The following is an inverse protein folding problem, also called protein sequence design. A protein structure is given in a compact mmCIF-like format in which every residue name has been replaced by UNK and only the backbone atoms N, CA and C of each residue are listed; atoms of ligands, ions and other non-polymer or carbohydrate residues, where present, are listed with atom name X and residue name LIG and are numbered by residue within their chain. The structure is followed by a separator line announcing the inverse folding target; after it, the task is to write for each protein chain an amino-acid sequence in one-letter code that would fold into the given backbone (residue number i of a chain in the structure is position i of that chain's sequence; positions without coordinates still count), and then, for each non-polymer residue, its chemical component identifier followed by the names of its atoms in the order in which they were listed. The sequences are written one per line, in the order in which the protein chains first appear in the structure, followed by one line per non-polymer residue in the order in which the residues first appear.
data_IF_624855244714
#
_entry.id   IF_624855244714
#
_cell.length_a   1.000
_cell.length_b   1.000
_cell.length_c   1.000
_cell.angle_alpha   90.00
_cell.angle_beta   90.00
_cell.angle_gamma   90.00
#
_symmetry.space_group_name_H-M   'P 1'
#
loop_
_entity.id
_entity.type
_entity.pdbx_description
1 polymer ?
#
# COMPACT_ATOMS: atom_id res chain seq x y z
N UNK A 1 -25.70 17.66 -14.19
CA UNK A 1 -25.19 17.36 -13.25
C UNK A 1 -24.26 16.85 -13.07
N UNK A 2 -23.24 17.51 -12.47
CA UNK A 2 -21.86 16.07 -12.44
C UNK A 2 -21.76 14.91 -11.49
N UNK A 3 -21.91 14.00 -11.56
CA UNK A 3 -21.88 12.36 -11.06
C UNK A 3 -20.49 12.17 -10.49
N UNK A 4 -21.23 12.52 -9.07
CA UNK A 4 -19.42 11.99 -7.84
C UNK A 4 -19.36 10.80 -7.31
N UNK A 5 -17.98 10.44 -7.57
CA UNK A 5 -17.43 9.21 -6.88
C UNK A 5 -16.55 9.87 -5.67
N UNK A 6 -16.57 8.84 -4.49
CA UNK A 6 -15.94 9.51 -3.48
C UNK A 6 -14.85 8.09 -3.43
N UNK A 7 -13.64 8.40 -3.27
CA UNK A 7 -12.59 7.61 -2.50
C UNK A 7 -11.90 8.04 -1.20
N UNK A 8 -12.13 6.49 -0.56
CA UNK A 8 -11.74 7.10 1.01
C UNK A 8 -10.35 6.43 1.04
N UNK A 9 -8.85 7.08 1.07
CA UNK A 9 -7.67 6.60 0.69
C UNK A 9 -6.94 6.94 2.15
N UNK A 10 -6.68 6.15 2.83
CA UNK A 10 -6.27 5.94 4.61
C UNK A 10 -4.82 5.23 4.62
N UNK A 11 -3.86 6.22 4.62
CA UNK A 11 -2.54 5.45 4.84
C UNK A 11 -2.14 5.80 6.26
N UNK A 12 -0.97 4.98 6.18
CA UNK A 12 -0.54 4.69 7.60
C UNK A 12 -0.21 6.33 8.53
N UNK A 13 -0.06 7.19 7.71
CA UNK A 13 0.10 8.89 8.84
C UNK A 13 -1.10 9.94 8.11
N UNK A 14 -1.96 9.54 7.03
CA UNK A 14 -3.13 10.56 7.47
C UNK A 14 -3.80 9.36 6.79
N UNK A 15 -5.02 9.98 6.50
CA UNK A 15 -6.49 9.66 5.91
C UNK A 15 -6.84 10.58 5.06
N UNK A 16 -8.15 10.54 4.03
CA UNK A 16 -8.96 11.59 3.18
C UNK A 16 -9.69 11.20 2.45
N UNK A 17 -10.57 12.10 1.96
CA UNK A 17 -11.71 12.19 1.15
C UNK A 17 -12.08 12.68 0.02
N UNK A 18 -11.77 12.12 -1.06
CA UNK A 18 -11.36 13.15 -2.51
C UNK A 18 -12.61 12.32 -3.05
N UNK A 19 -13.82 13.24 -3.82
CA UNK A 19 -13.99 13.28 -4.96
C UNK A 19 -13.74 13.58 -5.74
N UNK A 20 -14.16 12.73 -7.28
CA UNK A 20 -13.54 12.79 -8.04
C UNK A 20 -15.53 12.51 -9.20
N UNK A 21 -15.33 13.52 -10.29
CA UNK A 21 -15.72 13.36 -11.15
C UNK A 21 -15.26 13.64 -12.77
N UNK A 22 -16.13 13.62 -13.86
CA UNK A 22 -15.98 13.52 -15.27
C UNK A 22 -16.23 15.48 -15.40
N UNK A 23 -15.48 16.25 -16.39
CA UNK A 23 -15.72 17.41 -16.84
C UNK A 23 -14.91 17.71 -17.85
N UNK A 24 -16.00 18.01 -19.02
CA UNK A 24 -15.54 18.14 -20.94
C UNK A 24 -14.38 16.91 -20.60
N UNK A 25 -14.89 15.95 -19.87
CA UNK A 25 -13.70 14.56 -20.71
C UNK A 25 -12.37 14.54 -19.74
N UNK A 26 -12.38 15.29 -19.07
CA UNK A 26 -11.08 15.22 -18.17
C UNK A 26 -11.67 14.79 -16.44
N UNK A 27 -10.78 13.79 -15.70
CA UNK A 27 -10.93 13.96 -14.15
C UNK A 27 -10.51 14.87 -13.66
N UNK A 28 -12.02 15.11 -12.51
CA UNK A 28 -11.46 16.39 -11.36
C UNK A 28 -11.45 16.01 -10.25
N UNK A 29 -10.87 16.15 -9.28
CA UNK A 29 -10.63 16.04 -8.39
C UNK A 29 -10.46 16.90 -7.25
N UNK A 30 -11.13 16.63 -6.04
CA UNK A 30 -11.54 18.01 -4.98
C UNK A 30 -11.38 16.94 -3.54
N UNK A 31 -10.27 17.19 -2.71
CA UNK A 31 -9.97 17.14 -1.55
C UNK A 31 -11.34 17.61 -0.41
N UNK A 32 -11.96 16.61 0.12
CA UNK A 32 -12.92 17.41 1.04
C UNK A 32 -12.60 17.38 2.20
N UNK A 33 -11.92 15.82 2.57
CA UNK A 33 -11.89 16.23 4.35
C UNK A 33 -10.93 15.34 4.22
N UNK A 34 -9.83 16.13 5.51
CA UNK A 34 -8.34 15.09 5.71
C UNK A 34 -8.18 14.88 7.55
N UNK A 35 -7.60 13.68 7.94
CA UNK A 35 -7.15 13.69 8.60
C UNK A 35 -6.02 12.80 9.20
N UNK A 36 -5.10 13.00 10.23
CA UNK A 36 -4.24 12.54 10.95
C UNK A 36 -4.05 10.65 11.23
N UNK A 37 -3.46 9.87 10.85
CA UNK A 37 -3.18 8.78 10.99
C UNK A 37 -2.17 8.27 11.76
N UNK A 38 -2.01 6.90 13.07
CA UNK A 38 -0.92 7.12 13.47
C UNK A 38 -1.35 5.57 14.41
N UNK A 39 -0.23 5.21 14.66
CA UNK A 39 -0.66 3.71 15.66
C UNK A 39 -0.39 4.39 17.04
N UNK A 40 -0.97 4.04 18.10
CA UNK A 40 -0.75 4.44 19.54
C UNK A 40 -0.50 3.27 20.37
N UNK A 41 0.70 3.32 21.45
CA UNK A 41 0.64 2.41 22.31
C UNK A 41 -0.68 2.11 23.26
N UNK A 42 -0.67 0.92 23.03
CA UNK A 42 -2.74 0.18 24.39
C UNK A 42 -1.89 -1.25 24.54
N UNK A 43 -1.80 -1.21 25.77
CA UNK A 43 -1.45 -2.37 26.52
C UNK A 43 0.04 -3.12 26.36
N UNK A 44 0.60 -2.16 25.99
CA UNK A 44 1.88 -2.77 25.57
C UNK A 44 2.30 -3.22 23.94
N UNK A 45 1.01 -3.03 23.01
CA UNK A 45 0.89 -3.25 21.65
C UNK A 45 1.03 -2.18 20.95
N UNK A 46 1.15 -1.95 20.18
CA UNK A 46 1.12 -0.66 18.40
C UNK A 46 -0.21 -1.32 17.70
N UNK A 47 -1.06 -0.02 18.30
CA UNK A 47 -2.32 -0.48 17.89
C UNK A 47 -2.58 0.50 16.65
N UNK A 48 -3.70 0.47 15.94
CA UNK A 48 -4.70 1.27 15.01
C UNK A 48 -5.85 1.92 16.11
N UNK A 49 -6.22 2.99 15.77
CA UNK A 49 -7.87 3.71 16.29
C UNK A 49 -8.78 3.39 15.42
N UNK A 50 -9.34 1.96 14.86
CA UNK A 50 -10.25 2.22 13.92
C UNK A 50 -11.72 2.85 14.08
N UNK A 51 -11.89 2.62 15.70
CA UNK A 51 -13.21 3.77 15.89
C UNK A 51 -12.80 5.18 15.65
N UNK A 52 -12.26 5.66 16.00
CA UNK A 52 -11.42 6.43 15.62
C UNK A 52 -11.77 7.27 13.60
N UNK A 53 -11.19 6.24 13.45
CA UNK A 53 -10.67 6.14 11.88
C UNK A 53 -12.57 6.55 11.11
N UNK A 54 -12.94 5.46 11.44
CA UNK A 54 -14.38 5.31 11.47
C UNK A 54 -15.21 6.46 11.58
N UNK A 55 -14.94 7.30 12.23
CA UNK A 55 -15.47 8.42 12.92
C UNK A 55 -14.78 9.71 12.00
N UNK A 56 -13.80 9.70 11.47
CA UNK A 56 -13.48 10.27 10.74
C UNK A 56 -14.38 9.85 9.15
N UNK A 57 -14.41 8.95 8.72
CA UNK A 57 -14.97 8.39 7.77
C UNK A 57 -16.35 8.96 7.34
N UNK A 58 -17.50 8.95 8.52
CA UNK A 58 -18.55 9.42 8.64
C UNK A 58 -18.60 11.22 8.44
N UNK A 59 -17.14 11.63 9.31
CA UNK A 59 -17.47 12.80 8.90
C UNK A 59 -17.51 13.58 7.71
N UNK A 60 -16.04 12.91 7.10
CA UNK A 60 -16.28 13.41 5.94
C UNK A 60 -16.85 13.29 5.00
N UNK A 61 -18.10 12.06 5.26
CA UNK A 61 -19.13 11.93 4.20
C UNK A 61 -20.75 13.13 4.80
N UNK A 62 -20.27 13.66 5.82
CA UNK A 62 -21.16 14.86 6.32
C UNK A 62 -20.77 16.07 5.14
N UNK A 63 -19.36 16.22 5.30
CA UNK A 63 -19.06 17.29 4.66
C UNK A 63 -19.29 17.31 3.68
N UNK A 64 -19.30 15.86 2.42
CA UNK A 64 -19.90 15.93 1.31
C UNK A 64 -21.42 16.64 0.96
N UNK A 65 -22.08 16.09 1.89
CA UNK A 65 -23.37 16.98 2.16
C UNK A 65 -23.40 18.98 2.32
N UNK A 66 -22.92 18.54 3.02
CA UNK A 66 -22.59 20.21 3.78
C UNK A 66 -21.94 21.12 2.34
N UNK A 67 -21.56 20.83 1.61
CA UNK A 67 -20.83 21.00 0.34
C UNK A 67 -22.14 20.76 -0.74
N UNK A 68 -22.95 20.09 -0.64
CA UNK A 68 -23.54 19.95 -1.57
C UNK A 68 -23.19 19.33 -2.72
N UNK A 69 -22.56 18.33 -2.74
CA UNK A 69 -21.70 16.97 -3.93
C UNK A 69 -21.71 15.78 -2.68
N UNK A 70 -22.99 15.21 -3.07
CA UNK A 70 -23.31 13.70 -2.51
C UNK A 70 -22.79 13.29 -3.59
N UNK A 71 -22.27 11.91 -3.42
CA UNK A 71 -21.13 11.26 -3.81
C UNK A 71 -22.47 10.39 -4.46
N UNK A 72 -22.32 9.08 -5.49
CA UNK A 72 -23.44 8.41 -5.97
C UNK A 72 -22.77 6.77 -5.73
N UNK A 73 -21.29 7.18 -5.30
CA UNK A 73 -20.78 5.51 -4.58
C UNK A 73 -19.61 6.13 -4.19
N UNK A 74 -19.03 5.63 -2.75
CA UNK A 74 -17.80 5.36 -2.40
C UNK A 74 -16.47 3.67 -2.33
N UNK A 75 -15.64 4.22 -2.20
CA UNK A 75 -15.03 2.94 -1.90
C UNK A 75 -13.45 3.37 -0.70
N UNK A 76 -13.35 2.49 0.13
CA UNK A 76 -12.22 2.29 0.90
C UNK A 76 -11.05 1.56 0.51
N UNK A 77 -9.75 2.56 0.52
CA UNK A 77 -8.41 1.43 0.38
C UNK A 77 -7.84 1.71 1.39
N UNK A 78 -6.89 0.64 2.26
CA UNK A 78 -6.00 0.83 3.13
C UNK A 78 -4.67 0.89 2.55
N UNK A 79 -3.83 0.34 3.81
CA UNK A 79 -2.55 -0.25 3.66
C UNK A 79 -2.83 -1.86 3.71
N UNK A 80 -1.67 -2.38 3.37
CA UNK A 80 -1.92 -4.34 3.50
C UNK A 80 -1.92 -4.88 4.53
N UNK A 81 -1.97 -5.69 5.05
CA UNK A 81 -1.45 -7.36 6.00
C UNK A 81 -2.24 -7.15 7.40
N UNK A 82 -2.95 -5.79 7.91
CA UNK A 82 -3.34 -6.06 9.10
C UNK A 82 -5.01 -6.11 9.15
N UNK A 83 -5.35 -6.86 10.10
CA UNK A 83 -6.66 -7.54 10.08
C UNK A 83 -7.50 -7.16 11.29
N UNK A 84 -8.74 -7.75 11.23
CA UNK A 84 -9.79 -7.85 12.87
C UNK A 84 -10.56 -9.28 12.91
N UNK A 85 -10.62 -10.02 14.30
CA UNK A 85 -11.07 -11.30 14.18
C UNK A 85 -12.61 -10.66 14.69
N UNK A 86 -13.14 -10.92 14.58
CA UNK A 86 -14.77 -10.69 15.01
C UNK A 86 -15.28 -12.00 15.35
N UNK A 87 -15.66 -12.14 16.36
CA UNK A 87 -16.93 -12.81 17.43
C UNK A 87 -18.32 -12.95 16.88
N UNK A 88 -18.57 -14.22 17.16
CA UNK A 88 -20.10 -14.77 17.03
C UNK A 88 -21.05 -13.22 17.74
N UNK A 89 -20.78 -12.17 18.38
CA UNK A 89 -21.41 -11.18 18.63
C UNK A 89 -21.06 -9.89 17.81
N UNK A 90 -20.39 -10.01 17.11
CA UNK A 90 -19.68 -9.08 15.67
C UNK A 90 -19.06 -7.76 16.33
N UNK A 91 -18.30 -8.56 17.72
CA UNK A 91 -17.34 -7.86 18.37
C UNK A 91 -15.73 -8.30 18.14
N UNK A 92 -14.84 -6.98 18.05
CA UNK A 92 -13.26 -7.13 17.65
C UNK A 92 -13.16 -7.88 18.51
N UNK A 93 -12.42 -9.33 18.43
CA UNK A 93 -11.31 -9.64 19.85
C UNK A 93 -9.95 -9.12 19.76
N UNK A 94 -9.45 -9.00 21.08
CA UNK A 94 -8.41 -8.50 21.15
C UNK A 94 -8.39 -6.68 20.53
N UNK A 95 -6.87 -6.26 20.73
CA UNK A 95 -6.37 -5.31 20.12
C UNK A 95 -6.28 -5.21 18.66
N UNK A 96 -6.52 -3.92 18.16
CA UNK A 96 -6.30 -3.87 16.55
C UNK A 96 -5.07 -3.65 16.34
N UNK A 97 -3.70 -4.44 16.87
CA UNK A 97 -2.80 -4.34 16.26
C UNK A 97 -2.45 -4.21 14.77
N UNK A 98 -1.22 -3.61 14.80
CA UNK A 98 -0.54 -3.16 13.53
C UNK A 98 0.56 -3.56 13.66
N UNK A 99 1.07 -3.87 12.03
CA UNK A 99 1.98 -4.53 11.20
C UNK A 99 3.80 -3.78 11.66
N UNK A 100 3.56 -2.68 12.64
CA UNK A 100 5.19 -2.55 13.67
C UNK A 100 4.77 -2.84 14.39
N UNK A 101 3.92 -3.42 15.14
CA UNK A 101 4.04 -4.19 16.62
C UNK A 101 5.02 -5.32 16.58
N UNK A 102 6.02 -5.40 17.80
CA UNK A 102 6.70 -6.51 17.70
C UNK A 102 6.53 -7.41 17.95
N UNK A 103 4.79 -7.95 18.12
CA UNK A 103 4.49 -9.68 18.06
C UNK A 103 4.63 -10.10 17.67
N UNK A 104 5.36 -9.95 15.89
CA UNK A 104 5.74 -11.25 15.05
C UNK A 104 7.01 -11.43 15.47
N UNK A 105 8.06 -10.57 15.93
CA UNK A 105 9.52 -11.30 16.38
C UNK A 105 9.71 -12.47 16.82
N UNK A 106 10.34 -13.02 15.18
CA UNK A 106 10.78 -14.01 15.14
C UNK A 106 9.91 -15.55 15.55
N UNK A 107 8.56 -14.86 14.94
CA UNK A 107 7.28 -15.70 14.69
C UNK A 107 7.18 -16.60 13.01
N UNK A 108 8.11 -16.52 12.44
CA UNK A 108 8.78 -17.22 11.32
C UNK A 108 9.22 -18.21 11.35
N UNK A 109 9.85 -18.35 12.38
CA UNK A 109 10.74 -19.93 12.82
C UNK A 109 9.66 -20.84 13.35
N UNK A 110 8.21 -20.14 14.01
CA UNK A 110 7.14 -21.42 14.24
C UNK A 110 6.06 -21.51 12.61
N UNK A 111 6.59 -20.65 11.87
CA UNK A 111 5.43 -20.91 10.52
C UNK A 111 6.72 -21.93 10.16
N UNK A 112 7.85 -21.80 9.85
CA UNK A 112 8.75 -22.35 8.51
C UNK A 112 8.75 -23.61 9.61
N UNK A 113 8.88 -24.40 10.93
CA UNK A 113 8.17 -25.54 11.13
C UNK A 113 7.33 -26.48 10.57
N UNK A 114 6.47 -25.52 10.19
CA UNK A 114 4.90 -25.95 9.27
C UNK A 114 4.73 -26.38 7.99
N UNK A 115 5.28 -25.72 7.32
CA UNK A 115 5.83 -24.98 6.22
C UNK A 115 6.92 -24.41 5.81
N UNK A 116 8.17 -25.14 4.89
CA UNK A 116 9.33 -24.45 4.66
C UNK A 116 8.95 -23.04 4.03
N UNK A 117 10.19 -21.95 4.21
CA UNK A 117 9.89 -21.08 2.86
C UNK A 117 9.68 -20.88 1.76
N UNK A 118 10.62 -21.86 1.31
CA UNK A 118 10.34 -22.00 -0.01
C UNK A 118 8.91 -22.64 -0.90
N UNK A 119 8.60 -23.84 0.28
CA UNK A 119 7.29 -24.32 0.05
C UNK A 119 6.29 -23.17 0.10
N UNK A 120 6.33 -22.62 0.98
CA UNK A 120 5.36 -21.17 1.24
C UNK A 120 5.53 -20.34 -0.13
N UNK A 121 6.54 -20.06 -0.34
CA UNK A 121 6.42 -18.73 -1.58
C UNK A 121 6.08 -19.43 -2.76
N UNK A 122 6.39 -21.30 -3.00
CA UNK A 122 5.62 -21.49 -4.57
C UNK A 122 4.59 -21.93 -4.56
N UNK A 123 3.57 -22.13 -2.94
CA UNK A 123 2.47 -22.01 -3.38
C UNK A 123 1.67 -20.08 -3.34
N UNK A 124 2.49 -19.03 -2.49
CA UNK A 124 1.89 -17.99 -2.88
C UNK A 124 2.24 -16.97 -3.79
N UNK A 125 3.74 -16.88 -3.79
CA UNK A 125 4.42 -16.25 -4.70
C UNK A 125 4.72 -14.74 -3.86
N UNK A 126 4.52 -14.77 -1.99
CA UNK A 126 4.21 -13.75 -1.54
C UNK A 126 5.48 -13.37 -1.19
N UNK A 127 6.29 -12.40 -0.86
CA UNK A 127 7.74 -11.74 -0.33
C UNK A 127 7.92 -12.08 1.07
N UNK A 128 8.56 -12.71 1.51
CA UNK A 128 8.61 -12.61 3.17
C UNK A 128 8.91 -10.96 3.29
N UNK A 129 8.21 -11.44 4.22
CA UNK A 129 7.65 -9.88 5.52
C UNK A 129 7.22 -10.29 6.79
N UNK A 130 7.71 -10.22 7.72
CA UNK A 130 7.46 -10.38 9.52
C UNK A 130 6.09 -10.42 9.75
N UNK A 131 5.79 -8.75 8.76
CA UNK A 131 4.57 -8.64 9.42
C UNK A 131 3.23 -9.01 8.35
N UNK A 132 3.39 -10.31 7.42
CA UNK A 132 2.30 -11.17 6.40
C UNK A 132 1.31 -11.35 7.66
N UNK A 133 0.01 -11.13 7.23
CA UNK A 133 -1.36 -11.61 7.94
C UNK A 133 -1.23 -13.12 8.12
N UNK A 134 -0.12 -14.27 7.68
CA UNK A 134 0.26 -15.90 8.33
C UNK A 134 1.04 -15.21 9.22
N UNK A 135 1.81 -14.47 9.68
CA UNK A 135 2.85 -14.20 10.67
C UNK A 135 2.65 -13.27 11.72
N UNK A 136 1.29 -12.92 11.66
CA UNK A 136 0.14 -12.23 12.55
C UNK A 136 -0.49 -13.01 13.28
N UNK A 137 -1.23 -13.85 12.22
CA UNK A 137 -2.08 -15.09 12.86
C UNK A 137 -1.10 -16.05 13.64
N UNK A 138 -0.31 -16.50 13.71
CA UNK A 138 0.88 -17.27 14.38
C UNK A 138 0.95 -16.54 15.33
N UNK A 139 1.75 -15.37 15.82
CA UNK A 139 1.39 -14.61 16.77
C UNK A 139 0.08 -14.54 17.77
N UNK A 140 -1.00 -14.70 16.87
CA UNK A 140 -2.22 -14.36 17.79
C UNK A 140 -2.55 -15.61 18.29
N UNK A 141 -2.24 -17.21 17.39
CA UNK A 141 -2.59 -18.57 18.00
C UNK A 141 -1.65 -18.73 19.12
N UNK A 142 -0.46 -17.88 19.27
CA UNK A 142 0.75 -18.35 20.39
C UNK A 142 0.58 -18.01 21.14
N UNK A 143 -0.08 -16.42 21.04
CA UNK A 143 -0.13 -15.73 22.63
C UNK A 143 -1.70 -15.38 23.06
N UNK A 144 -2.96 -15.80 21.94
CA UNK A 144 -3.89 -15.27 22.59
C UNK A 144 -4.73 -16.66 21.66
N UNK A 145 -4.42 -17.76 21.60
CA UNK A 145 -4.86 -18.45 20.88
C UNK A 145 -6.96 -18.56 21.02
N UNK A 146 -7.35 -18.29 22.30
CA UNK A 146 -8.68 -18.22 22.26
C UNK A 146 -9.18 -17.45 21.50
N UNK A 147 -8.45 -15.87 20.77
CA UNK A 147 -9.16 -15.26 19.60
C UNK A 147 -9.47 -16.12 18.97
N UNK A 148 -8.78 -17.19 18.25
CA UNK A 148 -8.71 -17.89 16.92
C UNK A 148 -10.18 -18.93 17.36
N UNK A 149 -10.41 -20.21 18.62
CA UNK A 149 -11.13 -20.39 18.97
C UNK A 149 -12.56 -19.41 19.01
N UNK A 150 -12.35 -18.21 19.45
CA UNK A 150 -13.67 -17.49 19.56
C UNK A 150 -14.39 -16.86 17.70
N UNK A 151 -12.78 -16.78 16.94
CA UNK A 151 -13.38 -15.73 15.83
C UNK A 151 -14.50 -16.73 15.32
N UNK A 152 -15.29 -15.73 14.43
CA UNK A 152 -16.06 -15.98 13.53
C UNK A 152 -15.71 -15.38 12.24
N UNK A 153 -14.98 -14.70 11.75
CA UNK A 153 -15.20 -13.73 11.16
C UNK A 153 -13.37 -13.12 11.25
N UNK A 154 -12.70 -12.86 9.82
CA UNK A 154 -11.47 -12.10 9.82
C UNK A 154 -11.68 -11.16 8.75
N UNK A 155 -11.45 -9.83 9.11
CA UNK A 155 -11.91 -8.76 7.89
C UNK A 155 -10.51 -8.03 7.98
N UNK A 156 -9.63 -8.38 6.64
CA UNK A 156 -8.50 -6.80 6.54
C UNK A 156 -9.46 -5.36 6.87
N UNK A 157 -8.23 -4.68 7.03
CA UNK A 157 -8.60 -2.96 7.35
C UNK A 157 -9.69 -2.21 6.80
N UNK A 158 -9.54 -2.27 5.43
CA UNK A 158 -10.71 -1.82 4.07
C UNK A 158 -11.67 -2.84 4.28
N UNK A 159 -11.72 -3.75 4.38
CA UNK A 159 -12.87 -4.47 4.52
C UNK A 159 -13.44 -4.42 5.69
N UNK A 160 -12.76 -4.01 6.92
CA UNK A 160 -13.46 -3.98 8.07
C UNK A 160 -14.67 -2.55 8.04
N UNK A 161 -13.82 -1.51 7.38
CA UNK A 161 -14.34 -0.34 7.18
C UNK A 161 -15.96 -0.52 6.63
N UNK A 162 -15.64 -1.17 5.63
CA UNK A 162 -16.81 -1.37 4.42
C UNK A 162 -17.79 -2.57 5.26
N UNK A 163 -17.49 -3.27 6.43
CA UNK A 163 -18.15 -4.13 6.79
C UNK A 163 -19.11 -3.11 7.96
N UNK A 164 -17.92 -1.99 8.82
CA UNK A 164 -19.06 -1.18 9.41
C UNK A 164 -19.85 -0.25 8.41
N UNK A 165 -19.74 0.62 7.16
CA UNK A 165 -20.53 1.13 6.22
C UNK A 165 -21.78 -0.11 5.92
N UNK A 166 -21.55 -0.99 5.70
CA UNK A 166 -22.77 -1.78 4.99
C UNK A 166 -23.23 -2.45 5.72
N UNK A 167 -22.98 -3.73 6.41
CA UNK A 167 -22.64 -4.69 7.65
C UNK A 167 -22.68 -5.69 6.80
N UNK A 168 -22.05 -5.81 5.38
CA UNK A 168 -21.30 -6.89 4.40
C UNK A 168 -20.08 -7.55 5.15
N UNK A 169 -20.21 -8.97 5.33
CA UNK A 169 -18.44 -9.21 5.45
C UNK A 169 -18.13 -10.12 3.70
N UNK A 170 -16.93 -9.23 3.74
CA UNK A 170 -16.28 -9.61 2.84
C UNK A 170 -14.53 -9.47 2.18
N UNK A 171 -13.94 -10.21 1.42
CA UNK A 171 -12.16 -9.70 1.91
C UNK A 171 -12.24 -9.57 0.46
N UNK A 172 -11.68 -8.41 0.11
CA UNK A 172 -11.01 -7.96 -1.62
C UNK A 172 -9.64 -8.93 -1.49
N UNK A 173 -9.62 -9.08 -2.82
CA UNK A 173 -8.71 -9.81 -3.25
C UNK A 173 -6.98 -9.27 -3.30
N UNK A 174 -7.17 -7.88 -3.66
CA UNK A 174 -5.76 -6.92 -3.66
C UNK A 174 -4.92 -7.29 -2.41
N UNK A 175 -6.41 -6.83 -1.25
CA UNK A 175 -5.71 -7.00 -0.03
C UNK A 175 -5.44 -7.99 0.77
N UNK A 176 -5.87 -9.26 0.30
CA UNK A 176 -5.99 -10.50 1.14
C UNK A 176 -4.87 -11.02 0.67
N UNK A 177 -3.93 -10.75 -1.05
CA UNK A 177 -3.15 -11.59 -1.35
C UNK A 177 -2.02 -10.70 -0.36
N UNK A 178 -1.94 -9.54 0.27
CA UNK A 178 -0.65 -9.15 0.99
C UNK A 178 -0.45 -10.10 2.34
N UNK A 179 -1.61 -10.71 2.44
CA UNK A 179 -1.68 -11.60 3.82
C UNK A 179 -0.77 -13.11 3.98
N UNK A 180 -0.11 -13.49 2.28
CA UNK A 180 0.51 -14.76 2.40
C UNK A 180 0.02 -15.52 2.53
N UNK A 181 -1.53 -15.99 2.01
CA UNK A 181 -2.40 -17.05 2.04
C UNK A 181 -3.56 -17.21 1.16
N UNK A 182 -2.97 -16.40 0.07
CA UNK A 182 -3.82 -16.68 -1.46
C UNK A 182 -3.12 -17.32 -2.52
N UNK A 183 -3.75 -18.68 -3.05
CA UNK A 183 -3.10 -18.72 -4.40
C UNK A 183 -3.10 -18.06 -5.49
N UNK A 184 -2.42 -17.88 -6.02
CA UNK A 184 -2.31 -16.99 -7.11
C UNK A 184 -2.92 -17.29 -8.67
N UNK A 185 -2.87 -18.70 -8.75
CA UNK A 185 -3.85 -19.40 -9.63
C UNK A 185 -5.17 -19.34 -9.63
N UNK A 186 -5.80 -19.82 -8.45
CA UNK A 186 -7.09 -20.00 -8.12
C UNK A 186 -7.93 -18.10 -7.85
N UNK A 187 -6.68 -17.35 -7.42
CA UNK A 187 -7.45 -16.45 -7.03
C UNK A 187 -8.10 -16.54 -5.89
N UNK A 188 -7.98 -17.43 -5.39
CA UNK A 188 -8.93 -17.67 -3.72
C UNK A 188 -7.66 -17.95 -2.85
N UNK A 189 -8.40 -17.69 -1.50
CA UNK A 189 -7.77 -18.51 -0.49
C UNK A 189 -7.21 -19.72 -0.23
N UNK A 190 -5.89 -19.84 0.12
CA UNK A 190 -5.15 -21.57 -0.32
C UNK A 190 -5.26 -22.42 1.28
N UNK A 191 -7.48 -23.05 0.99
CA UNK A 191 -7.31 -23.60 2.11
C UNK A 191 -6.70 -24.56 2.66
N UNK A 192 -5.92 -25.29 1.85
CA UNK A 192 -4.80 -26.76 2.55
C UNK A 192 -3.86 -25.67 3.25
N UNK A 193 -3.00 -24.72 2.79
CA UNK A 193 -2.69 -24.05 3.60
C UNK A 193 -2.95 -23.69 5.34
N UNK A 194 -3.90 -23.02 4.82
CA UNK A 194 -4.77 -22.83 5.99
C UNK A 194 -5.12 -23.74 7.06
N UNK A 195 -5.25 -24.43 6.60
CA UNK A 195 -5.71 -25.84 7.54
C UNK A 195 -4.50 -26.35 7.89
N UNK A 196 -3.36 -26.35 7.18
CA UNK A 196 -2.03 -26.62 7.68
C UNK A 196 -1.44 -25.81 8.90
N UNK A 197 -1.81 -24.33 8.85
CA UNK A 197 -1.01 -23.56 9.60
C UNK A 197 -2.03 -23.65 11.00
N UNK A 198 -3.22 -24.50 10.92
CA UNK A 198 -4.06 -24.70 12.08
C UNK A 198 -4.87 -23.37 12.26
N UNK A 199 -5.32 -22.64 11.32
CA UNK A 199 -6.05 -21.67 11.42
C UNK A 199 -7.56 -22.01 10.55
N UNK A 200 -8.50 -21.54 11.82
CA UNK A 200 -10.14 -22.00 11.34
C UNK A 200 -10.06 -21.65 10.06
N UNK A 201 -10.62 -22.79 9.18
CA UNK A 201 -11.05 -21.94 7.67
C UNK A 201 -11.88 -21.27 7.68
N UNK A 202 -13.16 -21.43 8.69
CA UNK A 202 -15.00 -20.75 9.01
C UNK A 202 -14.11 -18.85 8.73
N UNK A 203 -13.50 -18.70 8.87
CA UNK A 203 -12.93 -16.93 9.49
C UNK A 203 -12.79 -16.47 8.52
N UNK A 204 -12.25 -16.92 6.60
CA UNK A 204 -12.23 -16.69 6.03
C UNK A 204 -13.42 -16.55 4.79
N UNK A 205 -14.01 -15.18 4.59
CA UNK A 205 -14.83 -14.92 3.45
C UNK A 205 -14.54 -15.33 2.28
N UNK A 206 -15.34 -15.44 1.63
CA UNK A 206 -15.01 -15.90 -0.02
C UNK A 206 -14.96 -14.20 -0.53
N UNK A 207 -13.40 -14.35 -1.11
CA UNK A 207 -12.78 -12.88 -1.90
C UNK A 207 -14.04 -12.62 -2.85
N UNK A 208 -14.10 -11.33 -3.03
CA UNK A 208 -14.50 -10.18 -3.59
C UNK A 208 -13.18 -9.90 -4.79
N UNK A 209 -13.65 -9.49 -6.15
CA UNK A 209 -12.58 -9.22 -6.76
C UNK A 209 -12.82 -7.37 -6.99
N UNK A 210 -12.08 -6.40 -7.23
CA UNK A 210 -12.27 -5.24 -7.50
C UNK A 210 -13.47 -4.45 -8.55
N UNK A 211 -14.09 -3.68 -8.11
CA UNK A 211 -15.23 -3.33 -8.30
C UNK A 211 -16.61 -3.85 -8.28
N UNK A 212 -16.48 -4.79 -7.44
CA UNK A 212 -17.78 -5.60 -6.55
C UNK A 212 -18.35 -4.32 -5.76
N UNK A 213 -19.61 -4.83 -6.04
CA UNK A 213 -20.55 -3.61 -5.02
C UNK A 213 -21.26 -4.38 -3.68
N UNK A 214 -20.31 -3.68 -2.74
CA UNK A 214 -20.73 -4.33 -1.08
C UNK A 214 -22.24 -4.29 -0.84
N UNK A 215 -22.63 -3.16 -1.26
CA UNK A 215 -23.97 -3.12 -0.98
C UNK A 215 -24.01 -0.91 -0.49
N UNK A 216 -24.87 -0.89 0.26
CA UNK A 216 -25.90 0.16 0.37
C UNK A 216 -25.09 0.23 1.82
N UNK A 217 -25.08 2.18 2.43
CA UNK A 217 -25.30 2.42 3.52
C UNK A 217 -25.79 1.82 4.82
N UNK A 218 -25.87 1.40 6.04
CA UNK A 218 -26.34 0.92 6.98
C UNK A 218 -27.63 2.19 7.01
N UNK A 219 -29.09 1.51 7.46
CA UNK A 219 -29.84 2.72 7.71
C UNK A 219 -29.52 3.38 8.91
N UNK A 220 -28.67 3.11 9.97
CA UNK A 220 -28.40 3.73 10.84
C UNK A 220 -27.36 5.52 10.16
N UNK A 221 -26.72 5.08 9.75
CA UNK A 221 -25.49 5.75 8.91
C UNK A 221 -25.99 6.54 7.64
N UNK A 222 -27.26 5.71 6.95
CA UNK A 222 -27.99 6.67 6.55
C UNK A 222 -28.77 7.72 7.01
N UNK A 223 -29.30 7.64 8.18
CA UNK A 223 -29.98 8.41 8.95
C UNK A 223 -29.21 9.97 9.27
N UNK A 224 -28.18 9.02 9.95
CA UNK A 224 -27.24 10.17 10.49
C UNK A 224 -26.52 10.96 10.02
N UNK A 225 -25.95 10.76 8.52
CA UNK A 225 -25.37 11.22 7.24
C UNK A 225 -26.32 12.34 6.55
N UNK A 226 -27.70 11.56 6.38
CA UNK A 226 -28.74 12.28 5.67
C UNK A 226 -28.27 12.13 3.90
N UNK A 227 -27.75 10.97 3.56
CA UNK A 227 -28.59 10.37 2.07
C UNK A 227 -27.87 9.48 2.00
N UNK A 228 -27.88 8.43 0.86
CA UNK A 228 -27.59 6.99 0.75
C UNK A 228 -26.70 6.68 -0.69
N UNK A 229 -25.43 6.02 -0.31
CA UNK A 229 -24.42 5.39 -1.32
C UNK A 229 -24.36 4.11 -1.56
N UNK A 230 -24.17 3.71 -3.16
CA UNK A 230 -23.58 2.46 -2.85
C UNK A 230 -21.65 2.51 -3.00
N UNK A 231 -21.72 1.02 -1.72
CA UNK A 231 -20.35 1.28 -1.59
C UNK A 231 -19.63 0.34 -2.22
N UNK A 232 -18.74 0.34 -3.39
CA UNK A 232 -17.91 -0.38 -3.79
C UNK A 232 -16.65 -0.98 -3.75
N UNK A 233 -16.12 -2.09 -3.58
CA UNK A 233 -14.77 -2.52 -3.29
C UNK A 233 -13.64 -1.69 -4.40
N UNK A 234 -13.20 -0.90 -4.34
CA UNK A 234 -11.80 -0.51 -5.33
C UNK A 234 -10.70 -1.28 -5.38
N UNK A 235 -9.51 -1.89 -5.74
CA UNK A 235 -8.70 -2.26 -5.39
C UNK A 235 -7.85 -2.00 -3.39
N UNK A 236 -8.39 -2.48 -2.91
CA UNK A 236 -8.16 -2.31 -1.49
C UNK A 236 -6.93 -1.71 -0.94
N UNK A 237 -6.71 -2.60 -1.08
CA UNK A 237 -4.68 -2.31 -1.12
C UNK A 237 -4.31 -1.21 -2.01
N UNK A 238 -3.96 0.04 -1.29
CA UNK A 238 -3.42 1.43 -1.43
C UNK A 238 -2.89 1.36 -3.23
N UNK A 239 -1.93 0.60 -2.67
CA UNK A 239 -1.01 0.07 -3.79
C UNK A 239 -1.48 -0.19 -5.48
N UNK A 240 -2.36 -1.20 -4.54
CA UNK A 240 -3.43 -1.46 -6.01
C UNK A 240 -4.08 -0.67 -6.91
N UNK A 241 -5.10 -0.04 -6.20
CA UNK A 241 -5.70 1.01 -6.51
C UNK A 241 -4.29 2.18 -7.08
N UNK A 242 -3.31 2.76 -7.20
CA UNK A 242 -2.22 3.13 -7.05
C UNK A 242 -1.88 3.24 -8.57
N UNK A 243 -1.84 1.50 -9.06
CA UNK A 243 -1.13 1.07 -10.14
C UNK A 243 -2.12 1.14 -11.15
N UNK A 244 -3.57 0.60 -10.42
CA UNK A 244 -5.09 1.31 -11.27
C UNK A 244 -4.54 2.55 -12.19
N UNK A 245 -4.41 3.30 -11.68
CA UNK A 245 -3.99 4.86 -12.09
C UNK A 245 -3.35 5.18 -12.88
N UNK A 246 -1.97 3.93 -13.29
CA UNK A 246 -0.84 4.74 -13.85
C UNK A 246 -0.86 5.13 -15.18
N UNK A 247 -0.44 6.07 -15.99
CA UNK A 247 -0.76 6.88 -17.14
C UNK A 247 -0.64 6.04 -18.15
N UNK A 248 -0.44 4.76 -18.30
CA UNK A 248 0.00 4.16 -19.58
C UNK A 248 -1.02 2.86 -19.96
N UNK A 249 -1.20 2.64 -20.92
CA UNK A 249 -1.77 1.45 -21.49
C UNK A 249 -0.86 0.74 -22.55
N UNK A 250 0.84 0.97 -22.56
CA UNK A 250 1.51 -0.24 -23.31
C UNK A 250 2.19 -1.46 -22.02
N UNK A 251 3.06 -2.04 -22.33
CA UNK A 251 3.53 -2.83 -21.39
C UNK A 251 5.28 -2.98 -21.47
N UNK A 252 5.96 -1.67 -21.83
CA UNK A 252 7.19 -0.67 -21.63
C UNK A 252 7.58 0.38 -21.17
N UNK A 253 6.76 0.20 -19.40
CA UNK A 253 6.95 0.14 -18.18
C UNK A 253 7.66 -0.34 -16.89
N UNK A 254 8.06 0.42 -16.25
CA UNK A 254 8.06 -0.31 -14.61
C UNK A 254 7.58 0.49 -14.05
N UNK A 255 6.60 0.44 -12.72
CA UNK A 255 5.66 1.70 -11.92
C UNK A 255 6.90 1.51 -10.63
N UNK A 256 6.64 2.81 -10.41
CA UNK A 256 6.77 2.59 -8.79
C UNK A 256 5.55 3.41 -8.23
N UNK A 257 4.81 2.80 -7.10
CA UNK A 257 4.30 3.43 -5.76
C UNK A 257 4.60 3.82 -5.10
N UNK A 258 5.00 5.42 -4.84
CA UNK A 258 5.82 6.00 -3.83
C UNK A 258 5.23 6.95 -2.96
N UNK A 259 5.23 6.42 -1.61
CA UNK A 259 4.90 6.86 -0.57
C UNK A 259 5.75 6.43 0.56
N UNK A 260 5.09 6.27 1.73
CA UNK A 260 5.77 5.87 2.96
C UNK A 260 6.80 4.59 2.14
N UNK A 261 6.40 3.53 1.51
CA UNK A 261 7.01 2.96 1.38
C UNK A 261 6.91 3.35 -0.54
N UNK A 262 8.21 2.25 -1.13
CA UNK A 262 8.27 2.31 -2.70
C UNK A 262 8.05 0.93 -3.67
N UNK A 263 7.06 0.59 -3.45
CA UNK A 263 6.23 -0.43 -4.41
C UNK A 263 6.93 -0.68 -6.05
N UNK A 264 7.69 -0.80 -5.77
CA UNK A 264 8.04 -1.07 -7.13
C UNK A 264 8.14 -2.18 -7.97
N UNK A 265 7.21 -2.13 -9.51
CA UNK A 265 6.96 -3.62 -9.78
C UNK A 265 6.67 -3.37 -11.65
N UNK A 266 5.76 -4.41 -11.89
CA UNK A 266 5.25 -4.42 -13.09
C UNK A 266 3.89 -5.57 -13.13
N UNK A 267 2.91 -4.93 -13.97
CA UNK A 267 1.53 -5.31 -14.35
C UNK A 267 1.60 -6.64 -14.77
N UNK A 268 1.72 -8.14 -14.64
CA UNK A 268 1.33 -9.52 -15.20
C UNK A 268 0.15 -10.15 -15.37
N UNK A 269 -0.07 -11.37 -16.26
CA UNK A 269 -1.93 -11.96 -16.05
C UNK A 269 -1.09 -12.90 -14.97
N UNK A 270 -0.11 -13.23 -14.75
CA UNK A 270 0.40 -14.45 -14.22
C UNK A 270 1.33 -14.47 -13.04
N UNK A 271 1.14 -15.15 -12.05
CA UNK A 271 2.70 -15.10 -10.87
C UNK A 271 3.95 -15.72 -11.68
N UNK A 272 4.52 -15.26 -10.50
CA UNK A 272 5.97 -15.83 -10.75
C UNK A 272 6.43 -16.45 -9.38
N UNK A 273 6.08 -17.58 -9.34
CA UNK A 273 6.42 -18.31 -7.80
C UNK A 273 7.47 -18.65 -7.96
N UNK A 274 8.35 -18.87 -8.79
CA UNK A 274 9.82 -19.73 -8.74
C UNK A 274 10.93 -19.22 -8.00
N UNK A 275 11.83 -20.01 -7.80
CA UNK A 275 13.08 -20.52 -6.59
C UNK A 275 14.11 -18.96 -7.20
N UNK A 276 14.36 -18.78 -8.26
CA UNK A 276 14.86 -16.95 -8.90
C UNK A 276 14.26 -16.13 -8.33
N UNK A 277 12.56 -16.07 -8.34
CA UNK A 277 11.88 -15.04 -7.44
C UNK A 277 11.47 -15.08 -6.32
N UNK A 278 12.17 -16.21 -5.61
CA UNK A 278 11.58 -16.30 -4.38
C UNK A 278 13.33 -15.82 -4.11
N UNK A 279 14.95 -16.42 -4.49
CA UNK A 279 15.89 -15.27 -3.65
C UNK A 279 15.93 -13.71 -3.79
N UNK A 280 15.37 -13.01 -5.06
CA UNK A 280 15.07 -11.80 -5.23
C UNK A 280 14.18 -11.28 -4.44
N UNK A 281 13.44 -12.19 -3.49
CA UNK A 281 12.14 -11.57 -2.46
C UNK A 281 11.23 -10.67 -3.31
N UNK A 282 11.07 -11.09 -4.60
CA UNK A 282 10.23 -10.67 -5.04
C UNK A 282 8.71 -10.77 -4.88
N UNK A 283 7.23 -9.88 -5.34
CA UNK A 283 5.95 -10.49 -4.38
C UNK A 283 5.11 -10.34 -6.14
N UNK A 284 4.00 -11.36 -5.60
CA UNK A 284 2.69 -11.41 -6.58
C UNK A 284 1.56 -11.06 -5.79
N UNK A 285 1.55 -9.80 -5.93
CA UNK A 285 -0.05 -9.47 -5.19
C UNK A 285 -1.04 -9.05 -6.38
N UNK A 286 -1.95 -9.17 -5.87
CA UNK A 286 -2.95 -9.08 -6.50
C UNK A 286 -3.50 -7.46 -7.09
N UNK A 287 -4.14 -7.54 -8.45
CA UNK A 287 -4.45 -6.02 -8.88
C UNK A 287 -5.85 -6.21 -9.78
N UNK A 288 -6.11 -4.80 -10.17
CA UNK A 288 -7.39 -5.00 -11.19
C UNK A 288 -7.77 -5.99 -12.02
N UNK A 289 -8.83 -6.45 -12.26
CA UNK A 289 -9.23 -7.39 -13.11
C UNK A 289 -8.38 -8.72 -12.84
N UNK A 290 -7.68 -8.96 -11.32
CA UNK A 290 -7.09 -10.10 -11.65
C UNK A 290 -6.15 -10.18 -12.02
N UNK A 291 -5.19 -9.01 -11.99
CA UNK A 291 -3.88 -9.56 -12.61
C UNK A 291 -2.82 -8.91 -11.66
N UNK A 292 -1.88 -9.70 -11.83
CA UNK A 292 -0.69 -9.59 -10.50
C UNK A 292 0.43 -8.50 -10.87
N UNK A 293 0.22 -7.91 -9.71
CA UNK A 293 2.01 -6.77 -9.52
C UNK A 293 2.93 -7.27 -9.02
N UNK A 294 3.58 -7.34 -9.70
CA UNK A 294 4.85 -8.40 -9.94
C UNK A 294 6.12 -7.41 -9.21
N UNK A 295 6.07 -6.99 -7.92
CA UNK A 295 7.07 -6.16 -7.51
C UNK A 295 7.88 -5.91 -6.31
N UNK A 296 9.17 -5.20 -5.94
CA UNK A 296 9.56 -5.69 -4.61
C UNK A 296 9.26 -4.55 -4.05
N UNK A 297 8.76 -4.24 -2.61
CA UNK A 297 9.07 -3.49 -1.29
C UNK A 297 9.93 -2.98 -0.61
N UNK A 298 10.33 -1.03 -1.17
CA UNK A 298 11.40 -0.44 -0.86
C UNK A 298 11.26 -0.24 0.23
N UNK A 299 12.08 0.31 1.25
CA UNK A 299 11.54 1.26 2.27
C UNK A 299 11.64 2.44 1.73
N UNK A 300 11.11 3.60 0.77
CA UNK A 300 10.88 4.55 -0.10
C UNK A 300 11.32 5.75 0.90
N UNK A 301 9.93 6.81 1.40
CA UNK A 301 10.54 8.08 1.46
C UNK A 301 10.26 7.93 3.09
N UNK A 302 9.87 6.80 3.60
CA UNK A 302 9.95 6.31 5.05
C UNK A 302 11.46 6.79 5.63
N UNK A 303 12.07 6.82 5.34
CA UNK A 303 13.40 7.10 5.70
C UNK A 303 13.87 8.89 5.93
N UNK A 304 13.48 9.48 4.62
CA UNK A 304 13.50 10.96 4.55
C UNK A 304 12.73 11.51 5.63
N UNK A 305 11.83 10.50 5.56
CA UNK A 305 10.44 11.69 6.53
C UNK A 305 10.86 11.25 8.23
N UNK A 306 11.40 10.19 8.40
CA UNK A 306 11.73 9.94 9.62
C UNK A 306 13.10 11.09 10.57
N UNK A 307 14.00 10.58 9.27
CA UNK A 307 14.96 11.90 9.94
C UNK A 307 14.70 13.13 9.93
N UNK A 308 13.52 13.95 9.00
CA UNK A 308 12.84 14.93 9.45
C UNK A 308 12.08 15.19 10.28
N UNK A 309 11.40 14.18 11.13
CA UNK A 309 10.69 14.23 12.09
C UNK A 309 11.62 14.61 13.28
N UNK A 310 12.79 13.57 13.40
CA UNK A 310 13.85 13.74 14.68
C UNK A 310 13.87 15.50 14.57
N UNK A 311 14.36 15.77 13.57
CA UNK A 311 15.04 16.94 13.94
C UNK A 311 13.47 18.12 14.43
N UNK A 312 12.07 17.61 14.72
CA UNK A 312 10.88 18.34 14.95
C UNK A 312 10.54 19.43 13.54
N UNK A 313 10.78 18.89 12.49
CA UNK A 313 10.29 19.27 11.23
C UNK A 313 11.18 20.63 11.12
N UNK A 314 12.36 21.01 11.68
CA UNK A 314 12.71 22.14 11.56
C UNK A 314 13.59 22.16 9.89
N UNK A 315 13.37 21.39 8.90
CA UNK A 315 13.34 21.27 7.53
C UNK A 315 12.38 21.49 6.95
N UNK A 316 11.82 21.64 5.50
CA UNK A 316 11.26 21.72 4.90
C UNK A 316 12.14 20.61 3.93
N UNK A 317 11.31 19.65 2.72
CA UNK A 317 11.45 19.11 2.43
C UNK A 317 12.90 19.61 0.85
N UNK A 318 12.29 20.98 0.64
CA UNK A 318 13.47 21.23 -0.56
C UNK A 318 14.28 22.10 0.10
N UNK A 319 14.56 22.46 1.64
CA UNK A 319 15.84 22.63 2.24
C UNK A 319 16.42 21.90 2.38
N UNK A 320 16.00 20.18 2.66
CA UNK A 320 16.89 19.06 2.84
C UNK A 320 17.33 18.66 0.97
N UNK A 321 16.56 18.97 -0.19
CA UNK A 321 17.32 18.53 -1.16
C UNK A 321 18.22 19.79 -1.81
N UNK A 322 18.46 20.74 -1.27
CA UNK A 322 19.50 21.72 -1.43
C UNK A 322 20.28 21.50 -0.18
N UNK A 323 20.43 20.92 0.41
CA UNK A 323 21.70 20.65 1.72
C UNK A 323 22.25 19.22 1.18
N UNK A 324 21.32 18.41 0.89
CA UNK A 324 21.97 17.14 -0.31
C UNK A 324 22.74 17.43 -1.51
N UNK A 325 22.16 17.93 -2.34
CA UNK A 325 22.73 18.93 -3.59
C UNK A 325 24.29 19.58 -2.85
N UNK A 326 23.99 19.96 -1.92
CA UNK A 326 25.41 20.22 -1.66
C UNK A 326 26.23 19.46 -1.23
N UNK A 327 25.85 18.42 -0.98
CA UNK A 327 26.73 16.88 -0.26
C UNK A 327 26.92 15.83 -1.30
N UNK A 328 26.01 16.34 -2.31
CA UNK A 328 26.18 15.25 -3.53
C UNK A 328 27.31 13.78 -4.17
N UNK A 329 28.64 15.00 -3.25
CA UNK A 329 29.62 13.93 -3.71
C UNK A 329 30.22 12.90 -2.41
N UNK A 330 29.12 13.03 -0.99
CA UNK A 330 29.09 12.30 -0.43
C UNK A 330 29.24 10.61 -0.37
N UNK A 331 30.36 9.80 0.04
CA UNK A 331 30.36 8.58 -0.73
C UNK A 331 29.68 7.52 0.05
N UNK A 332 28.93 7.81 1.13
CA UNK A 332 28.25 6.24 1.98
C UNK A 332 26.56 6.12 1.45
N UNK A 333 26.76 4.53 1.48
CA UNK A 333 25.45 4.53 0.95
C UNK A 333 25.15 3.21 1.90
N UNK A 334 23.43 2.99 1.98
CA UNK A 334 23.13 1.90 3.05
C UNK A 334 22.27 1.25 1.85
N UNK A 335 22.07 0.19 2.34
CA UNK A 335 20.60 -0.97 1.93
C UNK A 335 19.82 -0.53 2.32
N UNK A 336 18.68 -0.23 1.30
CA UNK A 336 17.60 0.77 1.47
C UNK A 336 16.46 -0.33 2.07
N UNK A 337 16.85 -1.79 2.13
CA UNK A 337 15.90 -2.66 2.07
C UNK A 337 16.33 -3.46 3.32
N UNK A 338 17.27 -3.28 4.40
CA UNK A 338 17.83 -3.30 5.56
C UNK A 338 16.71 -3.52 6.77
N UNK A 339 16.65 -4.32 7.17
CA UNK A 339 15.65 -4.92 8.23
C UNK A 339 16.06 -3.60 9.45
N UNK A 340 16.71 -3.29 9.76
CA UNK A 340 17.15 -1.99 10.71
C UNK A 340 16.96 -0.81 10.87
N UNK A 341 15.91 -0.70 9.41
CA UNK A 341 15.36 0.73 8.39
C UNK A 341 13.70 0.51 9.17
N UNK A 342 13.47 -0.56 8.94
CA UNK A 342 12.13 -1.05 9.04
C UNK A 342 10.90 -0.25 10.11
N UNK A 343 12.11 0.18 11.44
CA UNK A 343 11.05 0.48 12.75
C UNK A 343 12.09 0.72 13.33
N UNK A 344 13.16 1.53 12.98
CA UNK A 344 14.32 2.07 14.32
C UNK A 344 14.35 2.91 15.57
N UNK A 345 14.27 3.36 16.28
CA UNK A 345 13.99 3.90 17.19
C UNK A 345 14.17 5.72 17.30
N UNK A 346 15.71 5.66 15.88
CA UNK A 346 15.93 6.48 15.96
C UNK A 346 16.51 6.47 14.41
N UNK A 347 15.85 7.12 13.06
CA UNK A 347 16.71 6.61 11.69
C UNK A 347 18.00 7.17 11.40
N UNK A 348 17.87 8.68 11.95
CA UNK A 348 19.46 9.41 12.24
C UNK A 348 20.31 8.32 12.67
N UNK A 349 20.45 7.75 13.82
CA UNK A 349 21.48 7.38 14.41
C UNK A 349 21.46 6.16 13.67
N UNK A 350 20.15 5.03 13.27
CA UNK A 350 20.87 3.80 12.67
C UNK A 350 21.30 4.00 11.04
N UNK A 351 21.16 4.98 10.34
CA UNK A 351 21.93 5.64 8.88
C UNK A 351 23.52 5.52 9.57
N UNK A 352 23.61 6.59 10.49
CA UNK A 352 24.98 6.36 10.74
C UNK A 352 25.98 5.25 11.43
N UNK A 353 25.18 4.07 12.18
CA UNK A 353 25.48 2.89 12.26
C UNK A 353 25.90 1.85 11.72
N UNK A 354 24.62 2.37 10.59
CA UNK A 354 24.93 1.31 9.10
C UNK A 354 26.46 1.80 8.64
N UNK A 355 26.59 2.93 8.64
CA UNK A 355 27.88 3.72 7.88
C UNK A 355 28.88 3.03 8.04
N UNK A 356 28.95 3.42 9.99
CA UNK A 356 30.02 2.93 10.64
C UNK A 356 30.22 1.06 10.72
N UNK A 357 29.32 0.49 11.11
CA UNK A 357 29.24 -1.28 10.80
C UNK A 357 30.00 -1.57 9.71
N UNK A 358 29.66 -0.80 8.38
CA UNK A 358 30.14 -1.38 7.14
C UNK A 358 31.48 -0.57 6.73
N UNK A 359 31.98 0.25 7.59
CA UNK A 359 33.65 0.54 7.45
C UNK A 359 33.45 2.20 6.53
N UNK A 360 32.26 2.67 6.69
CA UNK A 360 31.97 3.85 5.61
C UNK A 360 32.16 5.07 5.99
N UNK A 361 32.52 6.20 5.87
CA UNK A 361 32.57 7.89 5.98
C UNK A 361 30.95 7.88 6.70
N UNK A 362 31.00 8.51 8.26
CA UNK A 362 29.68 8.29 8.99
C UNK A 362 28.81 9.91 8.27
N UNK A 363 27.73 10.52 7.89
CA UNK A 363 27.38 11.49 7.55
C UNK A 363 26.80 11.87 9.11
N UNK A 364 27.87 13.63 9.04
CA UNK A 364 27.82 14.32 9.99
C UNK A 364 26.43 15.76 10.21
N UNK A 365 26.37 15.45 9.19
CA UNK A 365 24.85 16.75 8.47
C UNK A 365 24.04 16.35 7.71
N UNK A 366 22.99 17.14 8.02
CA UNK A 366 21.52 16.88 7.08
C UNK A 366 21.97 16.99 5.78
N UNK A 367 22.87 17.19 4.82
CA UNK A 367 23.18 17.11 3.72
C UNK A 367 23.86 15.77 3.50
N UNK A 368 24.60 15.36 4.36
CA UNK A 368 25.47 14.32 4.08
C UNK A 368 24.28 13.45 3.85
N UNK A 369 23.77 13.25 5.18
CA UNK A 369 22.59 11.87 5.93
C UNK A 369 21.26 11.72 4.50
N UNK A 370 21.13 12.86 4.01
CA UNK A 370 19.92 13.02 3.28
C UNK A 370 20.49 12.49 1.42
N UNK A 371 21.91 13.24 1.35
CA UNK A 371 22.54 12.31 0.40
C UNK A 371 22.32 11.14 0.32
N UNK A 372 23.14 10.28 1.68
CA UNK A 372 23.24 8.75 1.64
C UNK A 372 21.59 8.08 1.49
N UNK A 373 20.74 8.57 1.99
CA UNK A 373 19.59 7.98 2.03
C UNK A 373 18.64 8.42 0.42
N UNK A 374 18.68 9.24 -0.34
CA UNK A 374 18.48 9.73 -1.61
C UNK A 374 19.10 8.87 -2.80
N UNK A 375 20.57 9.10 -2.57
CA UNK A 375 21.19 7.94 -3.30
C UNK A 375 21.09 6.44 -3.63
N UNK A 376 21.17 6.19 -2.33
CA UNK A 376 20.60 4.83 -1.75
C UNK A 376 19.12 4.32 -2.43
N UNK A 377 18.60 5.34 -2.42
CA UNK A 377 17.18 4.70 -3.17
C UNK A 377 17.11 4.80 -4.65
N UNK A 378 17.64 5.75 -5.10
CA UNK A 378 17.84 5.84 -6.17
C UNK A 378 18.65 4.29 -6.79
N UNK A 379 19.81 4.22 -6.16
CA UNK A 379 20.40 2.91 -6.63
C UNK A 379 19.88 1.48 -6.45
N UNK A 380 19.02 1.56 -5.26
CA UNK A 380 18.50 0.46 -5.04
C UNK A 380 17.13 0.41 -5.99
N UNK A 381 16.41 1.39 -6.76
CA UNK A 381 15.51 1.35 -7.94
C UNK A 381 15.90 0.98 -9.09
N UNK A 382 17.33 0.90 -9.20
CA UNK A 382 17.86 0.71 -10.56
C UNK A 382 18.64 -0.81 -10.43
N UNK A 383 18.69 -1.33 -9.09
CA UNK A 383 18.86 -2.54 -8.78
C UNK A 383 17.93 -3.21 -9.33
N UNK A 384 17.11 -3.05 -8.77
CA UNK A 384 15.53 -3.60 -8.91
C UNK A 384 15.28 -4.08 -10.31
N UNK A 385 14.92 -2.82 -10.99
CA UNK A 385 14.80 -2.46 -12.79
C UNK A 385 15.51 -3.76 -13.38
N UNK A 386 17.26 -3.78 -12.83
CA UNK A 386 17.97 -5.05 -13.27
C UNK A 386 17.06 -6.28 -12.94
N UNK A 387 16.78 -6.62 -12.36
CA UNK A 387 16.12 -7.94 -11.46
C UNK A 387 14.57 -8.13 -12.37
N UNK A 388 14.10 -7.12 -12.27
CA UNK A 388 12.83 -7.06 -12.75
C UNK A 388 12.99 -7.85 -14.49
N UNK A 389 13.96 -6.87 -15.26
CA UNK A 389 14.50 -7.15 -16.43
C UNK A 389 15.17 -8.68 -16.69
N UNK A 390 15.70 -9.05 -15.80
CA UNK A 390 16.18 -10.58 -15.62
C UNK A 390 15.06 -11.36 -15.30
N UNK A 391 14.69 -11.27 -14.62
CA UNK A 391 13.14 -11.91 -14.85
C UNK A 391 12.30 -12.05 -15.68
N UNK A 392 11.83 -10.84 -16.81
CA UNK A 392 11.30 -11.00 -17.74
C UNK A 392 11.57 -11.44 -18.74
N UNK A 393 13.12 -11.52 -18.95
CA UNK A 393 14.13 -11.34 -19.96
C UNK A 393 13.35 -10.02 -21.31
N UNK A 394 13.23 -9.15 -20.45
CA UNK A 394 12.81 -7.89 -21.03
C UNK A 394 13.61 -6.95 -20.93
N UNK A 395 13.86 -5.79 -21.60
CA UNK A 395 14.27 -4.17 -20.97
C UNK A 395 12.77 -3.45 -21.03
N UNK A 396 12.97 -2.61 -20.17
CA UNK A 396 11.85 -1.66 -20.40
C UNK A 396 12.40 0.09 -20.43
N UNK A 397 12.20 0.99 -21.27
CA UNK A 397 12.14 2.18 -21.51
C UNK A 397 11.98 3.17 -20.57
N UNK A 398 10.89 2.76 -19.98
CA UNK A 398 10.48 4.05 -18.56
C UNK A 398 10.01 3.64 -17.53
N UNK A 399 9.98 4.42 -16.37
CA UNK A 399 9.78 4.30 -15.11
C UNK A 399 8.30 5.24 -14.57
N UNK A 400 7.26 4.40 -14.24
CA UNK A 400 6.00 5.78 -13.98
C UNK A 400 6.14 5.68 -12.47
N UNK A 401 6.24 6.54 -12.19
CA UNK A 401 6.35 7.09 -10.36
C UNK A 401 5.21 7.77 -10.31
N UNK A 402 4.26 6.78 -9.39
CA UNK A 402 2.88 7.69 -9.13
C UNK A 402 2.73 7.51 -7.73
N UNK A 403 1.74 8.43 -6.91
CA UNK A 403 1.36 8.74 -5.25
C UNK A 403 2.37 9.81 -4.87
N UNK A 404 2.40 10.19 -3.47
CA UNK A 404 2.88 11.25 -2.82
C UNK A 404 4.63 11.70 -3.20
N UNK A 405 5.32 10.46 -3.70
CA UNK A 405 7.03 10.10 -4.29
C UNK A 405 6.68 10.84 -5.78
N UNK A 406 6.03 10.93 -6.80
CA UNK A 406 6.03 11.40 -7.70
C UNK A 406 6.25 13.60 -7.65
N UNK A 407 6.11 13.41 -6.52
CA UNK A 407 6.51 14.74 -6.25
C UNK A 407 8.18 15.21 -5.93
N UNK A 408 8.68 14.19 -5.47
CA UNK A 408 10.39 14.00 -5.01
C UNK A 408 10.93 14.39 -6.01
N UNK A 409 11.24 15.44 -6.83
CA UNK A 409 12.25 15.85 -8.30
C UNK A 409 13.24 15.19 -7.97
N UNK A 410 13.87 16.08 -7.02
CA UNK A 410 15.12 15.10 -6.59
C UNK A 410 15.92 14.02 -6.98
N UNK A 411 15.07 13.04 -5.85
CA UNK A 411 14.80 11.39 -6.44
C UNK A 411 14.84 11.23 -7.71
N UNK A 412 13.68 11.71 -8.11
CA UNK A 412 13.35 11.36 -9.39
C UNK A 412 14.70 11.66 -10.58
N UNK A 413 15.13 12.33 -10.40
CA UNK A 413 16.38 12.98 -11.08
C UNK A 413 17.46 12.13 -10.86
N UNK A 414 18.01 11.56 -9.82
CA UNK A 414 18.83 10.76 -9.28
C UNK A 414 18.42 9.08 -9.66
N UNK A 415 16.86 8.57 -9.92
CA UNK A 415 16.50 7.48 -10.32
C UNK A 415 16.88 7.56 -12.03
N UNK A 416 16.52 8.78 -12.73
CA UNK A 416 16.62 8.88 -13.85
C UNK A 416 18.28 8.55 -14.12
N UNK A 417 19.18 8.93 -13.64
CA UNK A 417 20.48 8.67 -14.06
C UNK A 417 20.99 7.62 -13.51
N UNK A 418 20.48 6.82 -11.82
CA UNK A 418 20.83 5.58 -11.82
C UNK A 418 20.43 4.36 -12.81
N UNK A 419 19.02 4.41 -12.87
CA UNK A 419 18.80 3.63 -14.08
C UNK A 419 18.67 3.81 -15.60
N UNK A 420 19.05 4.86 -16.11
CA UNK A 420 18.99 5.39 -17.73
C UNK A 420 18.06 5.64 -17.84
N UNK A 421 16.69 5.60 -17.64
CA UNK A 421 14.86 5.57 -17.89
C UNK A 421 14.90 6.47 -17.95
N UNK A 422 13.99 6.75 -18.41
CA UNK A 422 12.91 7.67 -18.50
C UNK A 422 11.72 7.24 -17.44
N UNK A 423 11.45 8.64 -16.28
CA UNK A 423 11.11 8.79 -15.44
C UNK A 423 9.96 9.44 -15.55
N UNK A 424 8.61 9.18 -15.87
CA UNK A 424 7.24 9.36 -15.37
C UNK A 424 6.72 9.78 -14.29
N UNK A 425 6.70 10.98 -13.50
CA UNK A 425 6.00 11.32 -12.16
C UNK A 425 5.00 11.98 -12.35
N UNK A 426 3.83 11.44 -11.99
CA UNK A 426 2.69 11.67 -11.74
C UNK A 426 1.49 10.50 -11.95
N UNK A 427 0.37 10.92 -11.99
CA UNK A 427 -0.33 11.76 -10.17
C UNK A 427 0.21 11.59 -9.30
N UNK A 428 -0.25 12.49 -8.60
CA UNK A 428 0.49 12.81 -6.88
C UNK A 428 -0.95 11.64 -6.44
N UNK A 429 -2.09 11.93 -6.31
CA UNK A 429 -3.19 11.04 -5.95
C UNK A 429 -3.59 9.78 -6.61
N UNK A 430 -2.53 9.27 -6.99
CA UNK A 430 -2.87 7.94 -7.73
C UNK A 430 -3.65 7.17 -7.01
N UNK A 431 -3.26 6.60 -5.37
CA UNK A 431 -4.81 6.10 -5.09
C UNK A 431 -5.82 6.37 -5.08
N UNK A 432 -6.34 7.27 -5.21
CA UNK A 432 -7.49 8.08 -4.67
C UNK A 432 -7.97 8.15 -6.11
N UNK A 433 -7.60 8.12 -7.53
CA UNK A 433 -7.70 8.04 -8.67
C UNK A 433 -7.79 6.72 -9.10
N UNK A 434 -7.56 6.11 -8.76
CA UNK A 434 -7.55 4.62 -9.07
C UNK A 434 -8.62 3.70 -8.18
N UNK A 435 -8.97 4.22 -7.13
CA UNK A 435 -10.30 3.91 -6.54
C UNK A 435 -11.44 4.61 -6.93
N UNK A 436 -11.43 5.74 -7.40
CA UNK A 436 -12.28 6.58 -8.22
C UNK A 436 -12.61 5.80 -9.82
N UNK A 437 -11.70 5.42 -10.40
CA UNK A 437 -11.41 4.47 -11.52
C UNK A 437 -11.94 3.64 -11.23
N UNK A 438 -12.07 2.40 -10.13
CA UNK A 438 -12.69 1.66 -9.97
C UNK A 438 -14.14 1.55 -9.61
N UNK A 439 -14.50 2.44 -9.21
CA UNK A 439 -16.16 3.01 -9.12
C UNK A 439 -16.63 3.20 -10.50
N UNK A 440 -15.96 4.30 -11.02
CA UNK A 440 -16.67 4.69 -12.81
C UNK A 440 -16.42 3.48 -13.49
N UNK A 441 -15.46 2.47 -13.42
CA UNK A 441 -15.45 1.23 -14.15
C UNK A 441 -16.62 0.37 -14.49
N UNK A 442 -17.06 0.20 -12.79
CA UNK A 442 -18.10 -0.54 -12.16
C UNK A 442 -19.49 0.13 -12.58
N UNK A 443 -19.89 1.66 -12.97
CA UNK A 443 -20.51 2.48 -13.36
C UNK A 443 -20.84 2.27 -14.83
N UNK A 444 -19.72 1.92 -15.71
CA UNK A 444 -19.85 2.06 -16.77
C UNK A 444 -19.90 3.63 -17.33
N UNK A 445 -19.37 4.25 -16.45
CA UNK A 445 -18.47 5.77 -17.37
C UNK A 445 -17.23 5.53 -17.80
N UNK A 446 -16.53 4.42 -17.54
CA UNK A 446 -15.32 3.95 -18.59
C UNK A 446 -15.95 2.55 -18.95
N UNK A 447 -15.60 1.88 -20.17
CA UNK A 447 -15.86 1.53 -20.80
C UNK A 447 -14.89 -0.13 -20.63
N UNK A 448 -13.81 0.81 -20.58
CA UNK A 448 -12.05 -0.34 -19.69
C UNK A 448 -10.95 0.23 -19.04
N UNK A 449 -10.35 -0.39 -18.76
CA UNK A 449 -9.00 0.34 -18.20
C UNK A 449 -8.78 0.86 -18.64
N UNK A 450 -8.28 0.79 -19.97
CA UNK A 450 -7.22 1.59 -21.51
C UNK A 450 -8.02 3.19 -21.47
N UNK A 451 -9.18 2.97 -21.84
CA UNK A 451 -9.92 4.35 -21.63
C UNK A 451 -10.00 5.32 -19.93
N UNK A 452 -9.92 5.20 -19.24
CA UNK A 452 -9.45 5.40 -18.46
C UNK A 452 -8.43 5.97 -17.74
N UNK A 453 -7.44 5.38 -18.31
CA UNK A 453 -5.68 5.68 -18.15
C UNK A 453 -5.83 6.70 -19.26
N UNK A 454 -5.53 6.60 -20.38
CA UNK A 454 -6.42 7.33 -21.34
C UNK A 454 -6.66 9.00 -20.46
N UNK A 455 -7.37 9.03 -20.42
CA UNK A 455 -8.29 10.23 -19.55
C UNK A 455 -7.51 10.96 -18.11
N UNK A 456 -7.06 9.73 -17.30
CA UNK A 456 -5.98 10.13 -16.14
C UNK A 456 -4.89 10.59 -16.89
N UNK A 457 -3.66 10.43 -17.87
CA UNK A 457 -2.91 10.88 -18.64
C UNK A 457 -3.34 12.23 -19.27
N UNK A 458 -4.36 11.93 -20.16
CA UNK A 458 -4.74 13.54 -20.16
C UNK A 458 -5.24 15.05 -19.24
N UNK A 459 -5.58 14.27 -18.25
CA UNK A 459 -6.13 14.80 -16.90
C UNK A 459 -5.32 15.87 -15.83
N UNK A 460 -4.03 14.88 -15.19
CA UNK A 460 -3.16 15.07 -14.59
C UNK A 460 -1.57 15.49 -15.63
N UNK A 461 -0.67 16.64 -14.68
CA UNK A 461 0.47 16.64 -15.11
C UNK A 461 1.45 15.43 -14.83
N UNK A 462 2.31 14.97 -15.98
CA UNK A 462 2.85 14.16 -15.65
C UNK A 462 4.54 14.95 -15.81
N UNK A 463 5.30 14.60 -14.89
CA UNK A 463 7.03 15.44 -15.48
C UNK A 463 7.55 14.45 -15.47
N UNK A 464 8.57 14.57 -17.08
CA UNK A 464 9.43 13.86 -17.20
C UNK A 464 11.16 13.94 -16.90
N UNK A 465 11.83 13.22 -16.35
CA UNK A 465 12.94 12.76 -16.14
C UNK A 465 13.82 11.86 -17.24
N UNK A 466 15.12 12.64 -17.32
CA UNK A 466 15.70 11.82 -18.12
C UNK A 466 17.55 12.26 -17.71
N UNK A 467 18.16 10.97 -18.20
CA UNK A 467 19.34 10.87 -17.94
C UNK A 467 20.27 11.81 -18.10
#
# INVERSE_FOLDING_TARGET
MATYYLAVDIGASSGRLILGHLEEGKMILEEVYRFENGMVKKDGELCWEFDRLFKEIVAGLKKCKEIGKVPVSMGVDTWGVDFVLLDKDEKVLGNTVGYRDHRTDGIEEEVYKIIPKEELYARTGIQFAIFNTIYQLMAVKKQHPEYLEQAETLLQVPDYFHYLLTGEKTNEYTEATTGNMVDPKTRDWDYELIERMGYPTKIFSKLIMPGTSIGHLRPELRDEIGFDLEVVAPCTHDTGSAVLAVPANDDDFIYISSGTWSLMGLERKDADCSEKSCELNLTNEGGYNGTIRYLENIMGLWMIQSVRHETGDAYSFSEIVDLAEEAKDFPSRVDANADCFLSPDNMTEEVKDYCRRTGQPVPETMGELSTVIYTSLAECYARTAKELEEMTGRTYSRIHIVGGGSNAGYLNELTARATGKEIHAGPGEATAIGNITAQMLKTGEFSSVEEARNVIHESFDIKIYKA
#
